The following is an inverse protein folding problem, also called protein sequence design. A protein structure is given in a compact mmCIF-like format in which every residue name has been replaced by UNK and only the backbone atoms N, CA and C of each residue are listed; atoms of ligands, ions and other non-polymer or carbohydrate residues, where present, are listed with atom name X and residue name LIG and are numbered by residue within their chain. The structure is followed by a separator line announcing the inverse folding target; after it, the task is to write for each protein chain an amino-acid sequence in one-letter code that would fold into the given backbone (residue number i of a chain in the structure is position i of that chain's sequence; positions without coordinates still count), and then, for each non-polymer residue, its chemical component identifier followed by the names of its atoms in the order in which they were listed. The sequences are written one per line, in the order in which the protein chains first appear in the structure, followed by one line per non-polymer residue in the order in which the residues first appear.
data_IF_173398912755
#
_entry.id   IF_173398912755
#
_cell.length_a   1.000
_cell.length_b   1.000
_cell.length_c   1.000
_cell.angle_alpha   90.00
_cell.angle_beta   90.00
_cell.angle_gamma   90.00
#
_symmetry.space_group_name_H-M   'P 1'
#
loop_
_entity.id
_entity.type
_entity.pdbx_description
1 polymer ?
#
# COMPACT_ATOMS: atom_id res chain seq x y z
N UNK A 1 7.63 -0.81 -77.40
CA UNK A 1 7.75 -1.49 -76.39
C UNK A 1 7.35 -0.54 -74.64
N UNK A 2 6.85 0.89 -74.58
CA UNK A 2 7.25 1.86 -73.73
C UNK A 2 5.43 1.89 -73.34
N UNK A 3 4.21 1.28 -74.41
CA UNK A 3 3.12 1.20 -74.22
C UNK A 3 2.95 -0.16 -73.23
N UNK A 4 3.39 -1.01 -73.53
CA UNK A 4 3.15 -2.62 -72.97
C UNK A 4 3.23 -2.68 -71.18
N UNK A 5 4.44 -1.59 -71.01
CA UNK A 5 4.92 -1.80 -69.50
C UNK A 5 4.54 -1.10 -69.02
N UNK A 6 3.64 0.14 -69.33
CA UNK A 6 3.00 1.04 -68.72
C UNK A 6 1.60 0.15 -68.35
N UNK A 7 0.96 -0.27 -69.35
CA UNK A 7 -0.46 -1.07 -69.17
C UNK A 7 -0.23 -2.41 -68.08
N UNK A 8 0.88 -2.84 -68.07
CA UNK A 8 1.27 -3.82 -66.96
C UNK A 8 1.22 -3.25 -65.31
N UNK A 9 2.15 -2.08 -65.35
CA UNK A 9 2.55 -1.33 -64.23
C UNK A 9 1.15 -0.80 -63.49
N UNK A 10 0.13 -0.49 -64.53
CA UNK A 10 -1.08 -0.44 -64.09
C UNK A 10 -1.94 -1.55 -63.74
N UNK A 11 -1.57 -2.49 -64.40
CA UNK A 11 -2.38 -4.03 -63.76
C UNK A 11 -1.76 -4.67 -62.66
N UNK A 12 -0.81 -3.86 -62.26
CA UNK A 12 -0.45 -4.33 -60.92
C UNK A 12 -0.53 -3.46 -60.12
N UNK A 13 -0.43 -2.37 -60.07
CA UNK A 13 -1.15 -1.31 -59.19
C UNK A 13 -2.98 -1.47 -59.05
N UNK A 14 -3.30 -1.73 -59.79
CA UNK A 14 -4.67 -1.99 -59.66
C UNK A 14 -5.09 -3.37 -58.72
N UNK A 15 -4.16 -3.74 -59.02
CA UNK A 15 -3.84 -5.71 -58.16
C UNK A 15 -3.37 -5.35 -56.52
N UNK A 16 -3.08 -4.51 -56.26
CA UNK A 16 -2.44 -3.99 -55.29
C UNK A 16 -3.64 -3.51 -54.45
N UNK A 17 -4.44 -2.32 -54.97
CA UNK A 17 -5.73 -2.29 -54.23
C UNK A 17 -6.75 -3.15 -53.98
N UNK A 18 -6.65 -4.12 -54.81
CA UNK A 18 -7.61 -5.09 -54.29
C UNK A 18 -7.52 -6.25 -53.13
N UNK A 19 -5.84 -5.86 -53.00
CA UNK A 19 -5.20 -6.66 -51.61
C UNK A 19 -5.70 -5.93 -50.29
N UNK A 20 -5.75 -4.54 -50.36
CA UNK A 20 -6.28 -4.17 -49.30
C UNK A 20 -7.60 -4.35 -49.01
N UNK A 21 -7.64 -5.38 -48.70
CA UNK A 21 -8.73 -6.11 -47.75
C UNK A 21 -9.36 -4.33 -46.94
N UNK A 22 -10.29 -4.12 -46.50
CA UNK A 22 -10.70 -3.26 -45.27
C UNK A 22 -10.73 -4.02 -43.64
N UNK A 23 -9.87 -4.05 -43.07
CA UNK A 23 -9.36 -4.82 -41.98
C UNK A 23 -10.61 -4.06 -41.15
N UNK A 24 -11.75 -4.99 -40.89
CA UNK A 24 -13.18 -5.17 -40.32
C UNK A 24 -12.44 -5.39 -38.91
N UNK A 25 -12.10 -4.02 -37.99
CA UNK A 25 -12.26 -4.46 -36.80
C UNK A 25 -13.33 -5.00 -36.53
N UNK A 26 -13.18 -6.37 -35.88
CA UNK A 26 -14.28 -6.67 -35.11
C UNK A 26 -14.99 -6.18 -33.98
N UNK A 27 -16.13 -5.50 -34.00
CA UNK A 27 -16.17 -4.72 -32.92
C UNK A 27 -16.97 -5.88 -31.70
N UNK A 28 -16.03 -6.21 -30.70
CA UNK A 28 -16.68 -6.66 -29.73
C UNK A 28 -17.37 -6.20 -28.59
N UNK A 29 -19.07 -6.34 -28.43
CA UNK A 29 -19.89 -5.61 -27.15
C UNK A 29 -20.04 -7.22 -26.34
N UNK A 30 -19.82 -6.53 -24.76
CA UNK A 30 -20.23 -6.98 -23.80
C UNK A 30 -21.97 -7.78 -23.88
N UNK A 31 -21.72 -8.92 -23.92
CA UNK A 31 -23.33 -9.48 -24.23
C UNK A 31 -23.66 -9.72 -22.82
N UNK A 32 -23.14 -9.92 -21.40
CA UNK A 32 -23.37 -10.58 -20.60
C UNK A 32 -22.33 -9.89 -19.23
N UNK A 33 -22.98 -9.41 -18.61
CA UNK A 33 -21.62 -9.68 -17.56
C UNK A 33 -22.14 -10.50 -15.65
N UNK A 34 -21.58 -11.76 -15.57
CA UNK A 34 -22.18 -12.13 -14.72
C UNK A 34 -21.17 -11.99 -13.80
N UNK A 35 -22.07 -11.31 -12.28
CA UNK A 35 -21.05 -11.40 -11.13
C UNK A 35 -21.50 -12.06 -9.93
N UNK A 36 -20.33 -13.13 -9.33
CA UNK A 36 -20.61 -13.89 -7.86
C UNK A 36 -19.93 -13.32 -7.17
N UNK A 37 -20.84 -12.95 -5.92
CA UNK A 37 -19.53 -12.80 -4.44
C UNK A 37 -20.06 -14.70 -3.58
N UNK A 38 -18.60 -14.30 -3.87
CA UNK A 38 -18.24 -15.24 -2.62
C UNK A 38 -18.01 -15.24 -1.72
N UNK A 39 -18.27 -15.29 -0.05
CA UNK A 39 -17.79 -14.80 1.02
C UNK A 39 -16.68 -16.07 1.05
N UNK A 40 -15.84 -15.50 1.72
CA UNK A 40 -15.17 -16.34 2.70
C UNK A 40 -15.44 -15.93 4.02
N UNK A 41 -15.52 -17.16 4.57
CA UNK A 41 -15.77 -16.86 6.00
C UNK A 41 -15.82 -18.50 6.71
N UNK A 42 -16.06 -18.87 7.83
CA UNK A 42 -15.39 -19.76 8.91
C UNK A 42 -16.17 -21.01 8.20
N UNK A 43 -16.97 -21.02 7.46
CA UNK A 43 -17.70 -22.78 7.00
C UNK A 43 -16.19 -23.46 5.90
N UNK A 44 -15.38 -22.54 5.21
CA UNK A 44 -14.87 -23.20 4.70
C UNK A 44 -13.46 -23.67 5.09
N UNK A 45 -13.15 -23.38 6.62
CA UNK A 45 -12.44 -24.08 7.60
C UNK A 45 -13.13 -25.16 8.13
N UNK A 46 -14.21 -25.63 7.38
CA UNK A 46 -14.67 -27.23 7.69
C UNK A 46 -13.87 -28.45 7.29
N UNK A 47 -13.01 -28.11 5.99
CA UNK A 47 -12.73 -28.72 5.06
C UNK A 47 -11.46 -28.22 4.72
N UNK A 48 -10.31 -28.26 5.96
CA UNK A 48 -8.73 -27.60 5.54
C UNK A 48 -8.10 -28.72 3.95
N UNK A 49 -7.49 -27.76 3.56
CA UNK A 49 -6.54 -28.38 2.39
C UNK A 49 -4.75 -28.98 3.31
N UNK A 50 -4.66 -30.18 3.41
CA UNK A 50 -4.26 -31.21 3.94
C UNK A 50 -2.62 -31.16 3.49
N UNK A 51 -2.57 -30.88 2.13
CA UNK A 51 -1.61 -30.32 1.17
C UNK A 51 -1.18 -29.11 1.30
N UNK A 52 -1.56 -28.17 1.23
CA UNK A 52 -1.55 -26.94 1.50
C UNK A 52 -0.92 -26.29 2.74
N UNK A 53 -1.96 -27.07 3.85
CA UNK A 53 -1.47 -26.63 5.51
C UNK A 53 -0.12 -27.46 5.79
N UNK A 54 0.42 -28.70 4.67
CA UNK A 54 1.90 -29.09 5.41
C UNK A 54 2.68 -28.31 4.45
N UNK A 55 2.58 -27.94 3.18
CA UNK A 55 3.55 -27.19 2.54
C UNK A 55 3.91 -25.73 3.09
N UNK A 56 2.50 -24.73 3.88
CA UNK A 56 2.77 -23.64 4.46
C UNK A 56 3.27 -24.17 5.66
N UNK A 57 3.19 -24.91 6.58
CA UNK A 57 3.69 -24.87 8.27
C UNK A 57 4.93 -25.10 8.29
N UNK A 58 6.55 -24.86 7.70
CA UNK A 58 7.36 -24.57 7.69
C UNK A 58 7.45 -23.36 7.96
N UNK A 59 6.48 -22.59 6.90
CA UNK A 59 7.25 -20.63 7.19
C UNK A 59 6.26 -20.67 7.89
N UNK A 60 4.85 -20.69 8.55
CA UNK A 60 4.47 -20.13 9.20
C UNK A 60 5.31 -20.21 10.72
N UNK A 61 5.59 -21.30 10.58
CA UNK A 61 6.51 -21.93 11.85
C UNK A 61 7.44 -20.62 12.11
N UNK A 62 8.09 -20.38 11.05
CA UNK A 62 9.10 -19.35 11.06
C UNK A 62 8.79 -18.04 11.71
N UNK A 63 7.20 -17.32 10.76
CA UNK A 63 6.84 -16.17 10.81
C UNK A 63 6.46 -16.24 12.29
N UNK A 64 5.58 -17.11 12.81
CA UNK A 64 5.34 -16.95 14.07
C UNK A 64 6.25 -16.82 15.16
N UNK A 65 7.63 -17.61 14.92
CA UNK A 65 8.73 -17.47 15.74
C UNK A 65 9.65 -16.38 15.45
N UNK A 66 9.38 -15.41 14.65
CA UNK A 66 9.80 -13.69 14.80
C UNK A 66 8.54 -13.22 15.25
N UNK A 67 7.60 -13.08 14.75
CA UNK A 67 6.19 -11.96 14.57
C UNK A 67 5.24 -12.26 16.36
N UNK A 68 5.80 -13.58 16.71
CA UNK A 68 4.73 -13.64 17.66
C UNK A 68 5.01 -13.22 19.14
N UNK A 69 6.48 -13.17 19.47
CA UNK A 69 6.96 -12.75 20.57
C UNK A 69 6.01 -11.71 21.41
N UNK A 70 5.58 -11.10 22.54
CA UNK A 70 4.80 -10.30 22.89
C UNK A 70 5.60 -9.03 23.18
N UNK A 71 5.66 -7.66 22.97
CA UNK A 71 6.39 -6.70 23.05
C UNK A 71 6.03 -5.54 24.04
N UNK A 72 4.59 -5.65 24.52
CA UNK A 72 4.19 -5.16 25.17
C UNK A 72 2.42 -5.00 24.83
N UNK A 73 1.39 -4.27 25.70
CA UNK A 73 0.21 -4.43 25.88
C UNK A 73 -0.71 -2.91 26.24
N UNK A 74 -1.87 -3.06 25.58
CA UNK A 74 -2.53 -1.40 24.99
C UNK A 74 -3.80 -1.90 25.77
N UNK A 75 -4.11 -0.55 26.49
CA UNK A 75 -5.60 -0.79 27.60
C UNK A 75 -6.71 -0.68 26.86
N UNK A 76 -6.90 -0.20 25.63
CA UNK A 76 -7.71 -0.35 24.81
C UNK A 76 -7.69 -0.30 23.58
N UNK A 77 -8.81 -0.43 22.66
CA UNK A 77 -8.85 -0.26 21.39
C UNK A 77 -7.89 1.59 20.71
N UNK A 78 -6.94 1.74 19.87
CA UNK A 78 -5.92 2.38 19.40
C UNK A 78 -5.87 2.34 18.10
N UNK A 79 -7.00 3.38 17.94
CA UNK A 79 -7.40 3.66 15.99
C UNK A 79 -6.66 4.70 15.65
N UNK A 80 -6.44 4.92 14.21
CA UNK A 80 -5.50 5.78 13.88
C UNK A 80 -7.22 6.74 13.11
N UNK A 81 -7.15 7.99 13.53
CA UNK A 81 -8.01 8.64 12.94
C UNK A 81 -7.85 10.12 12.91
N UNK A 82 -7.97 11.60 11.63
CA UNK A 82 -7.42 13.07 11.74
C UNK A 82 -8.53 13.44 12.59
N UNK A 83 -8.58 14.77 13.24
CA UNK A 83 -7.29 15.12 12.73
C UNK A 83 -5.82 14.89 13.52
N UNK A 84 -5.71 13.79 15.03
CA UNK A 84 -5.07 12.88 15.62
C UNK A 84 -5.73 12.35 16.46
N UNK A 85 -5.00 10.73 16.60
CA UNK A 85 -5.49 9.96 17.04
C UNK A 85 -4.52 9.23 18.29
N UNK A 86 -4.45 8.25 19.59
CA UNK A 86 -3.61 8.07 20.25
C UNK A 86 -2.85 7.08 19.89
N UNK A 87 -3.14 6.70 18.41
CA UNK A 87 -2.04 6.20 17.97
C UNK A 87 -0.94 7.15 17.05
N UNK A 88 -1.90 7.48 16.60
CA UNK A 88 -0.47 8.76 15.85
C UNK A 88 0.41 9.10 16.73
N UNK A 89 -0.01 9.82 17.90
CA UNK A 89 0.58 10.33 18.86
C UNK A 89 1.69 9.82 19.29
N UNK A 90 1.24 8.16 19.51
CA UNK A 90 2.47 7.46 20.01
C UNK A 90 3.23 7.06 19.14
N UNK A 91 2.79 6.71 17.61
CA UNK A 91 4.13 6.47 16.80
C UNK A 91 4.67 7.70 16.49
N UNK A 92 4.55 9.22 16.68
CA UNK A 92 4.99 10.03 16.95
C UNK A 92 5.92 10.31 18.18
N UNK A 93 5.57 9.86 19.29
CA UNK A 93 6.07 9.59 20.60
C UNK A 93 7.19 9.10 20.24
N UNK A 94 7.36 7.69 20.01
CA UNK A 94 8.30 6.90 19.77
C UNK A 94 9.38 7.48 18.81
N UNK A 95 9.16 8.10 17.76
CA UNK A 95 9.85 8.55 16.97
C UNK A 95 11.26 10.06 17.80
N UNK A 96 10.60 10.54 18.47
CA UNK A 96 11.10 11.38 19.68
C UNK A 96 12.09 10.36 20.58
N UNK A 97 11.33 9.18 21.11
CA UNK A 97 12.39 8.88 22.24
C UNK A 97 13.43 7.96 21.21
N UNK A 98 13.02 7.33 19.82
CA UNK A 98 14.10 7.00 19.05
C UNK A 98 15.15 8.00 18.65
N UNK A 99 15.19 9.18 18.72
CA UNK A 99 16.23 9.95 18.71
C UNK A 99 17.56 10.27 19.34
N UNK A 100 17.28 9.67 20.42
CA UNK A 100 18.25 9.26 21.38
C UNK A 100 19.09 7.75 20.92
N UNK A 101 18.80 7.35 20.97
CA UNK A 101 19.68 6.22 19.61
C UNK A 101 21.04 6.52 18.71
N UNK A 102 20.42 8.11 18.44
CA UNK A 102 21.40 8.92 17.22
C UNK A 102 22.00 9.92 18.19
N UNK A 103 22.00 10.06 19.37
CA UNK A 103 22.12 11.22 20.55
C UNK A 103 21.89 13.05 19.69
N UNK A 104 20.48 12.39 19.13
CA UNK A 104 19.88 13.17 18.82
C UNK A 104 18.47 13.78 19.72
N UNK A 105 18.34 15.31 20.26
CA UNK A 105 17.14 15.81 21.00
C UNK A 105 16.13 16.40 20.46
N UNK A 106 15.30 16.10 19.23
CA UNK A 106 14.51 16.77 18.61
C UNK A 106 13.48 17.11 19.61
N UNK A 107 12.56 18.22 19.09
CA UNK A 107 12.10 18.47 19.77
C UNK A 107 10.39 18.56 19.78
N UNK A 108 10.32 17.69 18.61
CA UNK A 108 9.46 17.09 18.19
C UNK A 108 9.25 16.48 16.55
N UNK A 109 8.00 14.99 16.62
CA UNK A 109 8.26 14.79 15.25
C UNK A 109 7.15 14.64 14.87
N UNK A 110 7.19 14.29 13.57
CA UNK A 110 5.80 14.04 12.82
C UNK A 110 5.82 12.94 11.74
N UNK A 111 4.63 11.92 12.30
CA UNK A 111 4.42 10.51 11.37
C UNK A 111 3.60 11.04 10.32
N UNK A 112 3.03 10.10 9.13
CA UNK A 112 2.17 10.20 8.22
C UNK A 112 0.98 9.52 8.70
N UNK A 113 0.18 10.26 8.42
CA UNK A 113 -0.97 9.28 9.05
C UNK A 113 -1.45 8.30 7.66
N UNK A 114 -1.17 8.08 6.90
CA UNK A 114 -0.92 7.58 5.63
C UNK A 114 0.12 6.37 5.98
N UNK A 115 1.23 6.63 6.89
CA UNK A 115 2.08 5.36 7.11
C UNK A 115 1.30 4.08 7.71
N UNK A 116 0.66 4.63 8.78
CA UNK A 116 -0.70 3.28 9.70
C UNK A 116 -1.41 2.99 8.85
N UNK A 117 -1.12 1.31 9.06
CA UNK A 117 -2.19 0.43 8.43
C UNK A 117 -2.87 -0.04 8.88
N UNK A 118 -2.77 -0.55 10.13
CA UNK A 118 -3.38 -0.88 10.88
C UNK A 118 -3.89 -0.41 12.27
N UNK A 119 -4.63 -0.64 13.56
CA UNK A 119 -4.76 -0.26 14.78
C UNK A 119 -4.62 -1.09 15.57
N UNK A 120 -3.94 -0.68 16.59
CA UNK A 120 -3.96 -2.21 18.07
C UNK A 120 -5.26 -2.45 18.69
N UNK A 121 -5.21 -4.02 18.73
CA UNK A 121 -6.92 -4.09 19.07
C UNK A 121 -6.47 -4.09 21.34
N UNK A 122 -7.12 -3.46 21.64
CA UNK A 122 -7.26 -4.14 23.71
C UNK A 122 -6.50 -5.08 23.68
N UNK A 123 -5.28 -5.51 24.32
CA UNK A 123 -4.81 -6.85 24.97
C UNK A 123 -3.13 -6.62 24.70
N UNK A 124 -2.57 -7.90 24.69
CA UNK A 124 -1.12 -7.87 24.06
C UNK A 124 -1.09 -7.70 22.78
N UNK A 125 0.14 -6.71 22.86
CA UNK A 125 0.70 -6.76 21.74
C UNK A 125 1.81 -7.40 21.10
N UNK A 126 2.09 -8.12 19.89
CA UNK A 126 3.08 -8.55 19.71
C UNK A 126 4.12 -7.93 18.20
N UNK A 127 4.88 -8.63 17.86
CA UNK A 127 5.94 -8.03 17.26
C UNK A 127 5.15 -8.09 15.51
N UNK A 128 3.93 -8.85 15.26
CA UNK A 128 3.22 -8.93 14.31
C UNK A 128 2.54 -7.79 14.05
N UNK A 129 1.76 -7.35 15.10
CA UNK A 129 0.99 -6.23 15.50
C UNK A 129 1.27 -4.66 15.31
N UNK A 130 2.59 -5.01 15.63
CA UNK A 130 3.73 -3.78 15.27
C UNK A 130 4.03 -3.44 13.69
N UNK A 131 4.75 -4.27 13.05
CA UNK A 131 4.25 -4.84 11.61
C UNK A 131 3.44 -4.47 10.88
N UNK A 132 2.13 -5.01 11.35
CA UNK A 132 1.07 -4.34 10.64
C UNK A 132 0.67 -2.91 10.55
N UNK A 133 0.69 -2.55 11.96
CA UNK A 133 0.35 -0.63 11.91
C UNK A 133 1.52 -0.38 11.39
N UNK A 134 3.09 -0.24 11.01
CA UNK A 134 3.61 0.12 10.62
C UNK A 134 4.73 -0.55 9.90
N UNK A 135 3.81 -1.03 8.68
CA UNK A 135 4.98 -2.14 7.80
C UNK A 135 6.12 -1.25 7.12
N UNK A 136 6.52 -0.39 7.00
CA UNK A 136 7.43 0.29 6.25
C UNK A 136 8.79 0.36 6.91
N UNK A 137 9.81 -0.16 6.12
CA UNK A 137 11.33 0.47 6.21
C UNK A 137 11.13 1.78 6.32
N UNK A 138 10.86 2.95 7.00
CA UNK A 138 11.32 3.79 6.87
C UNK A 138 12.48 4.70 7.27
N UNK A 139 13.11 5.31 6.73
CA UNK A 139 14.34 6.10 7.31
C UNK A 139 13.66 7.11 8.70
N UNK A 140 14.48 7.28 9.69
CA UNK A 140 14.34 8.38 10.18
C UNK A 140 15.43 9.59 9.94
N UNK A 141 14.59 10.49 9.67
CA UNK A 141 15.47 12.37 8.91
C UNK A 141 15.47 12.99 10.21
N UNK A 142 16.35 13.39 10.83
CA UNK A 142 16.39 14.62 11.34
C UNK A 142 16.83 16.16 10.82
N UNK A 143 16.23 17.42 11.18
CA UNK A 143 15.56 18.23 10.09
C UNK A 143 15.81 19.46 10.99
N UNK A 144 17.32 20.11 11.07
CA UNK A 144 16.89 21.60 11.91
C UNK A 144 16.47 22.57 10.78
N UNK A 145 15.09 23.34 11.68
CA UNK A 145 13.88 24.30 10.89
C UNK A 145 14.17 25.67 11.74
N UNK A 146 13.58 26.56 11.11
CA UNK A 146 13.83 27.99 11.35
C UNK A 146 12.50 28.05 11.93
N UNK A 147 11.97 28.85 12.97
CA UNK A 147 10.77 29.02 13.54
C UNK A 147 9.84 29.50 12.42
N UNK A 148 10.01 29.94 11.61
CA UNK A 148 9.47 30.59 10.24
C UNK A 148 8.75 29.05 9.19
N UNK A 149 9.72 28.35 9.50
CA UNK A 149 9.96 26.82 8.50
C UNK A 149 8.91 25.74 9.47
N UNK A 150 9.06 25.92 10.46
CA UNK A 150 8.31 25.40 11.69
C UNK A 150 6.90 25.81 11.05
N UNK A 151 6.43 27.29 11.55
CA UNK A 151 5.50 27.52 11.16
C UNK A 151 4.38 27.47 10.05
N UNK A 152 5.42 26.94 9.15
CA UNK A 152 4.67 26.55 7.82
C UNK A 152 4.37 25.24 7.80
N UNK A 153 5.12 24.35 8.27
CA UNK A 153 5.11 22.97 7.76
C UNK A 153 3.74 22.59 9.41
N UNK A 154 3.60 23.41 9.77
CA UNK A 154 2.26 23.65 10.89
C UNK A 154 0.78 23.63 10.07
N UNK A 155 0.94 24.72 9.94
CA UNK A 155 0.16 25.51 8.53
C UNK A 155 -0.46 24.20 7.40
N UNK A 156 0.58 23.59 6.60
CA UNK A 156 0.52 22.66 5.95
C UNK A 156 -0.27 21.20 6.45
N UNK A 157 0.14 21.01 7.67
CA UNK A 157 -0.53 20.01 8.36
C UNK A 157 -1.91 20.00 9.34
N UNK A 158 -1.96 21.47 9.41
CA UNK A 158 -3.50 21.94 9.65
C UNK A 158 -4.19 21.69 8.16
N UNK A 159 -4.19 22.56 7.32
CA UNK A 159 -4.56 22.10 5.99
C UNK A 159 -5.02 20.66 5.06
N UNK A 160 -3.72 19.73 5.55
CA UNK A 160 -4.25 17.91 5.08
C UNK A 160 -5.20 17.61 6.02
N UNK A 161 -5.67 18.30 7.22
CA UNK A 161 -6.50 18.11 8.09
C UNK A 161 -6.23 17.53 9.39
N UNK A 162 -4.99 17.63 9.64
CA UNK A 162 -3.71 16.64 10.71
C UNK A 162 -2.59 15.68 10.45
N UNK A 163 -1.76 15.83 10.89
CA UNK A 163 -0.82 14.45 10.81
C UNK A 163 -0.38 14.05 11.97
N UNK A 164 0.11 12.97 12.54
CA UNK A 164 0.83 12.50 13.64
C UNK A 164 1.73 13.80 14.24
N UNK A 165 1.53 14.16 15.08
CA UNK A 165 2.69 14.82 15.82
C UNK A 165 2.93 14.26 17.51
N UNK A 166 4.28 14.54 17.37
CA UNK A 166 4.35 14.12 18.99
C UNK A 166 4.30 15.24 20.35
N UNK A 167 3.76 15.21 21.00
CA UNK A 167 3.36 16.19 22.09
C UNK A 167 2.06 16.58 22.19
N UNK A 168 1.34 15.61 21.41
CA UNK A 168 -0.47 16.31 20.82
C UNK A 168 -0.89 16.73 21.55
#
# INVERSE_FOLDING_TARGET
MKKKNSMQMMLASMALMLMASPAFAQKFKVAKVERTRILIDRKWDAQPDAEAAKFIAPYQHKVDSIMGPVVGSVAHDMTRHRPESELSNLLSDILVWGGRQFNEQPVFSVYNMGGIRADFAKGDVNVGDVSEVAPFENKICFLTLTGEKVLELFQQIAHRGGEGVSHA
#
